data_IF_132237851307
#
_entry.id   IF_132237851307
#
_cell.length_a   1.000
_cell.length_b   1.000
_cell.length_c   1.000
_cell.angle_alpha   90.00
_cell.angle_beta   90.00
_cell.angle_gamma   90.00
#
_symmetry.space_group_name_H-M   'P 1'
#
loop_
_entity.id
_entity.type
_entity.pdbx_description
1 polymer ?
#
# COMPACT_ATOMS: atom_id res chain seq x y z
N UNK A 1 32.63 -66.16 -10.82
CA UNK A 1 32.21 -67.02 -11.75
C UNK A 1 30.89 -67.34 -11.21
N UNK A 2 29.93 -67.49 -12.68
CA UNK A 2 28.15 -66.94 -12.60
C UNK A 2 28.17 -65.42 -11.37
N UNK A 3 26.87 -64.51 -12.60
CA UNK A 3 26.03 -64.73 -13.39
C UNK A 3 26.05 -63.61 -13.85
N UNK A 4 26.09 -63.30 -15.42
CA UNK A 4 25.51 -61.71 -16.26
C UNK A 4 24.34 -61.59 -15.83
N UNK A 5 22.87 -61.13 -15.15
CA UNK A 5 21.87 -61.17 -16.11
C UNK A 5 21.75 -59.94 -16.96
N UNK A 6 21.42 -59.93 -18.27
CA UNK A 6 20.97 -58.86 -19.26
C UNK A 6 19.80 -58.68 -18.61
N UNK A 7 19.50 -57.36 -18.64
CA UNK A 7 17.98 -56.74 -18.54
C UNK A 7 18.72 -55.69 -19.96
N UNK A 8 18.13 -56.01 -21.02
CA UNK A 8 17.91 -55.16 -22.44
C UNK A 8 16.34 -54.18 -21.80
N UNK A 9 16.94 -52.71 -22.20
CA UNK A 9 15.30 -52.03 -22.77
C UNK A 9 14.37 -51.96 -21.70
N UNK A 10 14.70 -51.10 -20.95
CA UNK A 10 13.28 -50.15 -20.42
C UNK A 10 13.37 -49.10 -21.01
N UNK A 11 12.78 -48.86 -22.23
CA UNK A 11 12.17 -47.46 -22.71
C UNK A 11 11.65 -46.59 -22.08
N UNK A 12 11.44 -45.73 -21.55
CA UNK A 12 10.27 -45.06 -20.53
C UNK A 12 8.97 -44.61 -21.57
N UNK A 13 7.58 -44.96 -21.45
CA UNK A 13 7.18 -44.76 -21.64
C UNK A 13 6.71 -43.03 -22.22
N UNK A 14 6.63 -42.71 -23.65
CA UNK A 14 6.19 -41.23 -23.58
C UNK A 14 4.93 -41.04 -23.81
N UNK A 15 4.64 -39.61 -22.91
CA UNK A 15 3.54 -38.97 -22.68
C UNK A 15 2.69 -39.08 -23.59
N UNK A 16 1.16 -39.50 -23.22
CA UNK A 16 0.37 -39.78 -24.16
C UNK A 16 -0.33 -38.41 -24.82
N UNK A 17 -0.18 -38.24 -26.45
CA UNK A 17 -0.66 -37.55 -27.29
C UNK A 17 -0.95 -35.84 -26.70
N UNK A 18 0.27 -35.11 -27.43
CA UNK A 18 -0.02 -33.53 -27.45
C UNK A 18 -1.33 -33.82 -28.50
N UNK A 19 -2.49 -32.32 -28.01
CA UNK A 19 -3.66 -32.36 -29.02
C UNK A 19 -3.03 -32.30 -30.31
N UNK A 20 -3.60 -32.74 -32.14
CA UNK A 20 -2.81 -33.33 -33.00
C UNK A 20 -3.19 -31.76 -33.70
N UNK A 21 -3.50 -30.50 -33.09
CA UNK A 21 -3.71 -29.79 -33.97
C UNK A 21 -3.62 -28.14 -33.12
N UNK A 22 -2.61 -27.84 -33.26
CA UNK A 22 -2.33 -25.76 -32.54
C UNK A 22 -3.89 -25.58 -32.57
N UNK A 23 -3.89 -24.84 -31.67
CA UNK A 23 -5.16 -23.80 -31.83
C UNK A 23 -5.38 -22.76 -32.72
N UNK A 24 -6.51 -22.75 -33.75
CA UNK A 24 -6.69 -21.63 -34.71
C UNK A 24 -6.59 -20.09 -34.11
N UNK A 25 -5.85 -19.31 -35.20
CA UNK A 25 -5.55 -18.37 -34.99
C UNK A 25 -7.10 -17.72 -34.46
N UNK A 26 -8.32 -17.41 -34.41
CA UNK A 26 -9.69 -17.71 -34.39
C UNK A 26 -9.94 -18.13 -32.86
N UNK A 27 -9.03 -19.00 -32.63
CA UNK A 27 -9.16 -19.56 -30.93
C UNK A 27 -8.84 -19.14 -30.10
N UNK A 28 -7.61 -18.32 -30.60
CA UNK A 28 -6.75 -17.72 -29.54
C UNK A 28 -7.20 -16.16 -29.55
N UNK A 29 -7.53 -15.64 -30.55
CA UNK A 29 -8.26 -14.42 -30.66
C UNK A 29 -9.75 -14.13 -29.61
N UNK A 30 -10.53 -15.22 -29.52
CA UNK A 30 -11.56 -15.58 -29.52
C UNK A 30 -11.10 -15.75 -27.71
N UNK A 31 -10.05 -16.11 -27.19
CA UNK A 31 -9.76 -16.79 -25.68
C UNK A 31 -8.66 -15.17 -25.23
N UNK A 32 -8.73 -14.25 -25.80
CA UNK A 32 -7.82 -12.77 -25.99
C UNK A 32 -9.04 -12.19 -25.72
N UNK A 33 -9.85 -11.99 -26.71
CA UNK A 33 -11.68 -11.35 -26.21
C UNK A 33 -11.83 -11.29 -25.02
N UNK A 34 -12.23 -12.79 -24.65
CA UNK A 34 -12.24 -13.11 -23.33
C UNK A 34 -11.88 -12.67 -21.92
N UNK A 35 -10.37 -12.60 -22.07
CA UNK A 35 -9.38 -12.21 -21.23
C UNK A 35 -10.03 -10.94 -20.88
N UNK A 36 -10.13 -10.03 -22.30
CA UNK A 36 -10.05 -8.03 -22.15
C UNK A 36 -11.72 -7.86 -21.93
N UNK A 37 -12.30 -8.90 -21.95
CA UNK A 37 -13.85 -8.63 -21.17
C UNK A 37 -13.83 -8.83 -19.91
N UNK A 38 -13.19 -9.97 -19.12
CA UNK A 38 -12.95 -10.59 -17.84
C UNK A 38 -12.19 -9.12 -16.85
N UNK A 39 -10.69 -8.67 -18.01
CA UNK A 39 -10.03 -7.20 -17.26
C UNK A 39 -11.06 -6.50 -17.36
N UNK A 40 -11.79 -6.15 -18.54
CA UNK A 40 -12.64 -4.79 -18.13
C UNK A 40 -13.77 -4.41 -17.66
N UNK A 41 -14.14 -6.06 -17.01
CA UNK A 41 -15.14 -6.34 -15.58
C UNK A 41 -14.50 -5.92 -14.88
N UNK A 42 -13.41 -6.56 -14.36
CA UNK A 42 -12.44 -6.28 -13.00
C UNK A 42 -12.29 -4.77 -12.84
N UNK A 43 -11.69 -4.39 -13.61
CA UNK A 43 -11.28 -2.45 -14.04
C UNK A 43 -12.85 -1.70 -14.09
N UNK A 44 -14.04 -2.07 -14.67
CA UNK A 44 -15.41 -1.11 -14.16
C UNK A 44 -15.43 -1.81 -12.87
N UNK A 45 -15.20 -3.08 -12.26
CA UNK A 45 -15.67 -3.39 -10.70
C UNK A 45 -14.61 -2.55 -9.88
N UNK A 46 -13.43 -2.22 -9.77
CA UNK A 46 -12.12 -1.15 -9.65
C UNK A 46 -12.53 0.18 -9.81
N UNK A 47 -13.44 0.77 -10.80
CA UNK A 47 -13.66 2.09 -11.14
C UNK A 47 -15.00 2.87 -10.63
N UNK A 48 -16.33 1.30 -10.39
CA UNK A 48 -16.78 2.35 -9.75
C UNK A 48 -17.02 2.92 -8.59
N UNK A 49 -18.09 3.85 -8.90
CA UNK A 49 -17.74 4.89 -7.78
C UNK A 49 -18.57 3.78 -6.09
N UNK A 50 -16.99 3.96 -4.57
CA UNK A 50 -17.12 2.73 -4.12
C UNK A 50 -18.59 3.25 -2.70
N UNK A 51 -19.94 2.90 -3.66
CA UNK A 51 -20.71 2.72 -2.72
C UNK A 51 -20.60 0.93 -2.46
N UNK A 52 -19.19 1.19 -1.10
CA UNK A 52 -19.07 -0.58 -0.89
C UNK A 52 -19.99 -0.79 0.30
N UNK A 53 -21.22 -0.60 0.17
CA UNK A 53 -21.94 -1.61 1.39
C UNK A 53 -21.58 -3.36 1.15
N UNK A 54 -21.28 -3.38 -0.12
CA UNK A 54 -20.34 -4.89 -0.12
C UNK A 54 -19.14 -5.10 0.95
N UNK A 55 -19.70 -5.56 2.42
CA UNK A 55 -18.63 -5.84 3.28
C UNK A 55 -17.09 -5.98 2.97
N UNK A 56 -16.33 -4.72 3.08
CA UNK A 56 -15.12 -4.76 2.98
C UNK A 56 -14.31 -5.98 4.24
N UNK A 57 -13.67 -7.22 3.18
CA UNK A 57 -13.02 -7.75 4.42
C UNK A 57 -13.15 -7.84 5.83
N UNK A 58 -13.23 -7.74 6.78
CA UNK A 58 -13.46 -7.24 8.49
C UNK A 58 -12.14 -6.45 8.49
N UNK A 59 -11.25 -6.93 8.44
CA UNK A 59 -9.65 -6.41 8.61
C UNK A 59 -8.94 -5.44 7.54
N UNK A 60 -10.14 -4.78 6.48
CA UNK A 60 -9.49 -4.09 5.24
C UNK A 60 -8.80 -2.71 6.07
N UNK A 61 -9.79 -2.03 7.58
CA UNK A 61 -9.23 -0.95 8.09
C UNK A 61 -7.85 -0.90 8.68
N UNK A 62 -8.01 -2.47 9.18
CA UNK A 62 -6.40 -2.88 9.62
C UNK A 62 -4.96 -2.68 9.12
N UNK A 63 -5.38 -3.32 7.43
CA UNK A 63 -4.24 -2.95 6.73
C UNK A 63 -4.05 -1.69 6.05
N UNK A 64 -5.33 -0.68 5.90
CA UNK A 64 -5.29 0.96 5.39
C UNK A 64 -4.42 1.52 6.58
N UNK A 65 -4.74 1.27 7.98
CA UNK A 65 -4.16 2.52 8.89
C UNK A 65 -2.62 2.29 8.70
N UNK A 66 -2.16 0.25 8.95
CA UNK A 66 -0.87 0.39 9.03
C UNK A 66 0.39 0.06 7.90
N UNK A 67 -0.36 0.55 6.72
CA UNK A 67 -0.23 1.20 5.40
C UNK A 67 0.64 1.98 5.32
N UNK A 68 0.30 3.34 5.84
CA UNK A 68 0.62 4.64 6.17
C UNK A 68 2.04 4.72 6.84
N UNK A 69 1.69 3.63 8.28
CA UNK A 69 2.89 3.44 8.87
C UNK A 69 4.43 2.76 8.17
N UNK A 70 3.99 2.22 7.46
CA UNK A 70 4.81 1.16 6.58
C UNK A 70 5.64 1.82 5.86
N UNK A 71 4.92 3.15 4.90
CA UNK A 71 5.38 3.93 4.03
C UNK A 71 6.10 5.38 4.96
N UNK A 72 5.72 5.21 6.19
CA UNK A 72 6.55 6.39 6.79
C UNK A 72 7.78 5.18 7.37
N UNK A 73 8.14 4.45 7.12
CA UNK A 73 9.32 3.69 7.33
C UNK A 73 9.60 2.48 9.05
N UNK A 74 8.32 2.46 9.53
CA UNK A 74 7.90 1.85 10.50
C UNK A 74 7.75 0.03 9.93
N UNK A 75 8.32 -0.60 10.88
CA UNK A 75 8.09 -2.48 10.75
C UNK A 75 7.44 -3.23 11.81
N UNK A 76 7.42 -4.35 11.55
CA UNK A 76 6.62 -5.18 12.58
C UNK A 76 7.80 -4.73 14.19
N UNK A 77 8.96 -4.78 14.05
CA UNK A 77 9.75 -4.14 15.04
C UNK A 77 9.22 -2.85 15.92
N UNK A 78 8.37 -2.33 15.34
CA UNK A 78 7.84 -0.63 15.66
C UNK A 78 6.70 -1.03 15.97
N UNK A 79 5.80 -2.17 15.79
CA UNK A 79 4.25 -2.38 16.39
C UNK A 79 4.46 -1.90 18.01
N UNK A 80 5.22 -2.41 19.00
CA UNK A 80 4.53 -2.00 20.05
C UNK A 80 5.23 -0.71 20.54
N UNK A 81 6.26 -0.15 19.74
CA UNK A 81 6.52 1.09 20.40
C UNK A 81 5.25 2.35 19.91
N UNK A 82 5.16 2.07 18.36
CA UNK A 82 3.80 2.87 17.79
C UNK A 82 2.79 3.06 18.42
N UNK A 83 2.16 1.79 19.30
CA UNK A 83 1.40 1.53 20.15
C UNK A 83 1.46 2.45 21.70
N UNK A 84 2.52 2.43 21.77
CA UNK A 84 3.09 3.21 23.51
C UNK A 84 3.66 4.68 23.45
N UNK A 85 3.44 5.03 22.11
CA UNK A 85 3.08 6.57 21.44
C UNK A 85 2.09 6.76 21.74
N UNK A 86 1.16 6.07 20.84
CA UNK A 86 -0.07 6.44 21.13
C UNK A 86 -0.67 6.32 22.39
N UNK A 87 -0.57 5.70 22.92
CA UNK A 87 -0.77 5.63 24.49
C UNK A 87 -0.45 6.63 25.22
N UNK A 88 0.71 7.75 25.27
CA UNK A 88 1.03 8.39 25.60
C UNK A 88 0.32 9.83 26.17
N UNK A 89 0.31 10.50 27.15
CA UNK A 89 -0.96 11.59 26.49
C UNK A 89 -0.74 12.77 25.68
N UNK A 90 -1.77 13.58 25.32
CA UNK A 90 -1.43 14.06 24.21
C UNK A 90 -0.04 15.25 24.27
N UNK A 91 -0.18 15.55 25.28
CA UNK A 91 1.05 16.57 25.65
C UNK A 91 2.36 16.05 25.47
N UNK A 92 2.48 14.81 26.14
CA UNK A 92 3.88 14.29 26.42
C UNK A 92 4.12 13.61 24.64
N UNK A 93 2.88 12.74 23.95
CA UNK A 93 3.10 12.54 22.57
C UNK A 93 3.61 14.07 21.44
N UNK A 94 2.73 14.98 21.52
CA UNK A 94 3.28 15.97 20.93
C UNK A 94 4.82 16.57 21.24
N UNK A 95 5.42 16.27 22.42
CA UNK A 95 6.73 17.29 22.58
C UNK A 95 7.52 15.66 22.15
N UNK A 96 7.34 14.71 22.21
CA UNK A 96 8.25 13.49 21.79
C UNK A 96 8.82 14.30 19.98
N UNK A 97 7.34 14.33 19.81
CA UNK A 97 7.55 14.66 18.08
C UNK A 97 8.15 15.73 17.85
N UNK A 98 7.76 16.88 18.40
CA UNK A 98 8.84 18.12 18.73
C UNK A 98 10.10 18.01 18.61
N UNK A 99 10.49 17.11 19.42
CA UNK A 99 11.57 16.67 19.71
C UNK A 99 12.45 16.10 18.85
N UNK A 100 11.88 15.60 17.77
CA UNK A 100 11.93 14.57 16.58
C UNK A 100 12.20 15.32 15.09
N UNK A 101 11.67 16.16 15.20
CA UNK A 101 12.08 17.31 14.25
C UNK A 101 10.66 18.09 13.63
N UNK A 102 11.23 18.79 12.89
CA UNK A 102 10.22 19.30 11.72
C UNK A 102 9.85 17.96 10.75
N UNK A 103 8.18 18.06 10.20
CA UNK A 103 8.43 17.36 9.03
C UNK A 103 7.50 17.29 8.10
N UNK A 104 6.79 17.37 6.91
CA UNK A 104 5.43 17.65 6.19
C UNK A 104 4.44 16.42 6.66
N UNK A 105 4.93 15.48 7.44
CA UNK A 105 4.24 14.86 7.44
C UNK A 105 4.59 14.24 9.16
N UNK A 106 3.81 14.38 10.67
CA UNK A 106 3.60 14.00 11.52
C UNK A 106 4.04 12.57 11.62
N UNK A 107 3.33 11.67 10.83
CA UNK A 107 4.37 10.25 10.69
C UNK A 107 5.61 9.74 10.87
N UNK A 108 6.00 10.37 10.44
CA UNK A 108 7.10 10.52 9.44
C UNK A 108 8.34 10.58 10.79
N UNK A 109 7.81 11.29 11.66
CA UNK A 109 8.56 11.86 13.17
C UNK A 109 8.69 10.24 13.98
N UNK A 110 7.69 9.37 13.21
CA UNK A 110 7.64 8.55 14.75
C UNK A 110 8.69 7.49 14.56
N UNK A 111 9.13 7.38 13.59
CA UNK A 111 10.99 6.42 13.50
C UNK A 111 11.86 6.68 14.57
N UNK A 112 11.87 8.10 14.61
CA UNK A 112 13.05 9.44 15.45
C UNK A 112 12.24 9.27 16.59
N UNK A 113 10.97 9.73 16.85
CA UNK A 113 10.66 9.71 18.72
C UNK A 113 10.68 8.71 19.30
N UNK A 114 10.07 7.72 18.51
CA UNK A 114 10.42 6.00 19.17
C UNK A 114 12.23 5.27 19.36
N UNK A 115 12.92 5.87 18.45
CA UNK A 115 14.43 5.56 18.73
C UNK A 115 14.76 6.11 20.06
N UNK A 116 14.32 6.81 20.83
CA UNK A 116 14.88 7.80 21.75
C UNK A 116 14.72 7.06 23.22
N UNK A 117 13.11 6.38 23.06
CA UNK A 117 12.54 5.66 24.39
C UNK A 117 12.20 4.22 24.32
N UNK A 118 12.70 3.62 23.19
CA UNK A 118 11.80 2.20 23.02
C UNK A 118 11.58 1.64 23.68
N UNK A 119 12.38 0.94 24.60
CA UNK A 119 12.17 0.35 25.83
C UNK A 119 10.90 1.08 26.85
N UNK A 120 10.43 1.87 27.39
CA UNK A 120 9.48 2.32 27.56
C UNK A 120 8.07 2.48 26.77
N UNK A 121 8.57 2.81 25.39
CA UNK A 121 7.46 2.37 24.67
C UNK A 121 6.91 1.04 24.29
N UNK A 122 8.11 0.07 24.07
CA UNK A 122 7.27 -1.46 24.14
C UNK A 122 6.32 -1.51 25.45
N UNK A 123 6.75 -1.25 26.45
CA UNK A 123 5.78 -1.56 27.41
C UNK A 123 4.92 -0.75 27.45
N UNK A 124 4.52 0.47 27.50
CA UNK A 124 3.80 1.45 27.41
C UNK A 124 2.41 0.83 26.03
N UNK A 125 3.19 0.16 24.97
CA UNK A 125 2.15 -0.46 23.94
C UNK A 125 1.93 -1.83 24.06
N UNK A 126 2.59 -2.51 25.02
CA UNK A 126 2.09 -4.22 24.92
C UNK A 126 1.30 -3.97 26.18
N UNK A 127 1.04 -2.83 26.79
CA UNK A 127 -0.31 -2.69 28.12
C UNK A 127 -1.42 -1.83 27.29
N UNK A 128 -1.20 -1.17 26.39
CA UNK A 128 -2.88 -0.58 25.64
C UNK A 128 -3.13 -1.47 25.26
N UNK A 129 -2.05 -2.55 24.22
CA UNK A 129 -2.86 -3.17 23.53
C UNK A 129 -3.72 -4.91 23.94
N UNK A 130 -3.04 -4.92 25.36
CA UNK A 130 -3.81 -5.70 26.45
C UNK A 130 -5.16 -5.01 26.75
N UNK A 131 -5.14 -3.81 27.37
CA UNK A 131 -6.04 -3.36 27.68
C UNK A 131 -7.35 -3.14 26.95
N UNK A 132 -6.68 -3.10 25.56
CA UNK A 132 -8.05 -3.12 24.29
C UNK A 132 -8.01 -4.77 23.70
N UNK A 133 -7.69 -5.44 24.45
CA UNK A 133 -7.77 -7.08 24.45
C UNK A 133 -7.48 -7.58 22.80
N UNK A 134 -6.60 -6.94 22.07
CA UNK A 134 -5.40 -6.97 20.86
C UNK A 134 -4.60 -8.09 20.75
N UNK A 135 -3.94 -7.89 22.55
CA UNK A 135 -2.89 -8.94 22.89
C UNK A 135 -3.36 -10.02 23.85
N UNK A 136 -3.00 -11.26 24.12
CA UNK A 136 -2.88 -12.29 25.15
C UNK A 136 -1.13 -11.91 25.27
N UNK A 137 -1.06 -11.96 26.74
CA UNK A 137 0.16 -11.64 27.31
C UNK A 137 0.76 -10.56 27.25
N UNK A 138 2.71 -11.27 26.54
CA UNK A 138 2.92 -9.49 26.13
C UNK A 138 3.90 -9.68 25.18
N UNK A 139 3.74 -10.39 24.32
CA UNK A 139 3.97 -11.40 22.89
C UNK A 139 3.45 -10.50 21.85
N UNK A 140 3.61 -9.98 20.92
CA UNK A 140 3.28 -10.00 19.57
C UNK A 140 2.94 -10.98 18.88
N UNK A 141 1.32 -11.22 18.53
CA UNK A 141 1.51 -11.92 17.45
C UNK A 141 1.94 -12.75 16.42
N UNK A 142 2.53 -14.19 15.92
CA UNK A 142 3.15 -14.57 14.90
C UNK A 142 2.92 -13.70 13.83
N UNK A 143 1.38 -13.79 13.35
CA UNK A 143 0.58 -12.71 12.18
C UNK A 143 0.90 -11.25 11.98
N UNK A 144 1.17 -10.92 12.96
CA UNK A 144 1.56 -9.80 13.27
C UNK A 144 3.33 -9.19 12.89
N UNK A 145 3.84 -10.02 13.32
CA UNK A 145 5.42 -9.87 12.50
C UNK A 145 5.48 -10.51 11.29
N UNK A 146 5.10 -11.49 10.48
CA UNK A 146 4.62 -11.89 9.29
C UNK A 146 3.70 -10.66 8.20
N UNK A 147 2.61 -10.08 8.74
CA UNK A 147 2.23 -8.96 8.23
C UNK A 147 2.40 -7.65 8.86
N UNK A 148 3.57 -6.97 8.84
CA UNK A 148 3.40 -5.48 9.78
C UNK A 148 2.61 -5.01 9.47
N UNK A 149 2.28 -4.53 8.09
CA UNK A 149 0.99 -3.42 7.71
C UNK A 149 -0.01 -3.97 8.51
N UNK A 150 -0.14 -5.22 8.62
CA UNK A 150 -1.86 -5.77 9.48
C UNK A 150 -1.07 -5.05 10.71
N UNK A 151 -0.35 -5.69 11.39
CA UNK A 151 0.09 -5.38 12.81
C UNK A 151 0.02 -3.76 13.07
N UNK A 152 0.88 -3.11 12.22
CA UNK A 152 0.94 -1.93 12.61
C UNK A 152 -0.51 -1.03 12.34
N UNK A 153 -1.29 -1.43 11.66
CA UNK A 153 -2.69 -1.37 11.56
C UNK A 153 -3.63 -1.32 13.19
N UNK A 154 -3.23 -2.54 14.08
CA UNK A 154 -4.21 -2.96 15.30
C UNK A 154 -4.29 -1.67 16.13
N UNK A 155 -2.93 -0.69 16.51
CA UNK A 155 -3.19 0.18 17.33
C UNK A 155 -4.21 1.43 16.99
N UNK A 156 -4.12 1.64 15.66
CA UNK A 156 -4.54 2.76 15.10
C UNK A 156 -6.56 2.00 15.30
N UNK A 157 -6.63 1.33 15.80
CA UNK A 157 -8.21 0.72 15.21
C UNK A 157 -8.33 0.44 16.48
N UNK A 158 -7.78 0.18 18.16
CA UNK A 158 -7.85 0.40 18.89
C UNK A 158 -8.37 1.41 19.60
N UNK A 159 -7.91 2.69 18.80
CA UNK A 159 -8.50 3.97 19.47
C UNK A 159 -9.76 4.51 18.28
N UNK A 160 -10.21 2.99 17.71
CA UNK A 160 -11.09 3.66 16.93
C UNK A 160 -11.36 4.42 15.21
N UNK A 161 -10.00 4.08 14.99
CA UNK A 161 -9.64 3.95 13.10
C UNK A 161 -10.76 3.28 12.38
N UNK A 162 -11.57 3.75 11.88
CA UNK A 162 -12.44 3.18 10.51
C UNK A 162 -11.88 3.19 9.28
N UNK A 163 -12.08 2.55 8.22
CA UNK A 163 -11.25 2.41 6.82
C UNK A 163 -12.37 3.28 6.02
N UNK A 164 -13.74 3.56 6.38
CA UNK A 164 -14.54 5.19 5.61
C UNK A 164 -13.63 5.70 6.39
N UNK A 165 -13.25 6.57 7.77
CA UNK A 165 -12.19 7.49 7.64
C UNK A 165 -10.97 7.52 7.45
N UNK A 166 -10.86 6.97 6.24
CA UNK A 166 -8.93 6.52 5.92
C UNK A 166 -8.69 8.09 5.46
N UNK A 167 -9.42 8.70 4.67
CA UNK A 167 -8.73 9.82 3.91
C UNK A 167 -8.75 11.10 5.20
N UNK A 168 -9.70 11.27 6.12
CA UNK A 168 -9.88 12.01 7.64
C UNK A 168 -8.33 11.82 8.04
N UNK A 169 -8.24 10.36 8.16
CA UNK A 169 -6.64 9.92 9.16
C UNK A 169 -5.67 10.71 8.02
N UNK A 170 -5.63 10.08 6.75
CA UNK A 170 -4.32 10.53 5.73
C UNK A 170 -3.89 12.08 6.23
N UNK A 171 -5.41 12.95 6.83
CA UNK A 171 -5.54 13.99 6.22
C UNK A 171 -4.63 14.68 7.96
N UNK A 172 -5.23 13.99 8.73
CA UNK A 172 -4.44 14.39 10.24
C UNK A 172 -3.13 14.12 10.31
N UNK A 173 -2.27 12.73 9.73
CA UNK A 173 -0.57 12.93 9.46
C UNK A 173 -0.79 14.11 8.86
N UNK A 174 -1.02 14.53 7.49
CA UNK A 174 -0.74 15.85 6.92
C UNK A 174 -0.82 17.19 7.63
N UNK A 175 -1.10 17.36 8.96
CA UNK A 175 -1.22 18.37 9.44
C UNK A 175 0.51 18.77 9.50
N UNK A 176 1.25 19.90 9.77
CA UNK A 176 2.40 20.65 10.56
C UNK A 176 1.89 20.18 12.09
N UNK A 177 3.05 20.01 12.99
CA UNK A 177 2.80 19.16 14.33
C UNK A 177 2.63 20.52 15.02
N UNK A 178 2.25 21.88 14.40
CA UNK A 178 2.20 22.89 15.53
C UNK A 178 0.63 23.27 15.39
N UNK A 179 0.14 22.71 13.99
CA UNK A 179 -1.39 22.60 13.77
C UNK A 179 -2.21 22.16 14.52
N UNK A 180 -1.37 20.70 14.47
CA UNK A 180 -2.17 19.50 15.22
C UNK A 180 -2.31 19.57 16.33
N UNK A 181 -1.59 20.03 17.38
CA UNK A 181 -1.20 20.21 18.83
C UNK A 181 -2.06 21.44 19.12
N UNK A 182 -2.49 22.54 18.31
CA UNK A 182 -3.38 23.50 18.41
C UNK A 182 -4.61 23.26 18.46
N UNK A 183 -5.22 22.20 17.16
CA UNK A 183 -6.01 21.72 17.40
C UNK A 183 -6.66 20.75 18.64
N UNK A 184 -5.64 19.64 19.00
CA UNK A 184 -5.77 19.30 20.63
C UNK A 184 -5.99 20.42 21.59
N UNK A 185 -5.13 21.17 21.71
CA UNK A 185 -5.42 22.34 22.47
C UNK A 185 -6.41 22.59 23.12
N UNK A 186 -7.38 23.02 22.09
CA UNK A 186 -8.43 23.84 21.43
C UNK A 186 -9.49 22.67 22.10
N UNK A 187 -9.56 21.24 22.47
CA UNK A 187 -10.25 20.66 22.66
C UNK A 187 -9.83 20.39 24.20
N UNK A 188 -9.09 20.57 24.75
CA UNK A 188 -8.62 20.02 26.08
C UNK A 188 -8.94 21.20 27.17
N UNK A 189 -9.93 21.44 27.95
CA UNK A 189 -10.73 22.59 28.83
C UNK A 189 -9.85 22.01 30.47
N UNK A 190 -8.87 20.60 30.46
CA UNK A 190 -8.62 20.58 31.77
C UNK A 190 -7.28 19.87 31.49
N UNK A 191 -6.67 19.98 33.06
CA UNK A 191 -5.45 19.44 33.32
C UNK A 191 -5.11 17.81 32.85
N UNK A 192 -6.19 17.31 32.51
CA UNK A 192 -6.06 16.10 32.52
C UNK A 192 -6.17 15.85 30.82
N UNK A 193 -5.07 15.24 30.27
CA UNK A 193 -4.64 14.73 29.02
C UNK A 193 -5.15 13.68 28.26
N UNK A 194 -6.21 13.03 27.70
CA UNK A 194 -6.15 12.07 27.32
C UNK A 194 -4.99 11.03 26.47
N UNK A 195 -4.68 10.40 26.06
CA UNK A 195 -4.18 9.32 25.29
C UNK A 195 -4.04 10.01 23.65
N UNK A 196 -3.29 9.96 23.50
CA UNK A 196 -2.84 10.49 21.81
C UNK A 196 -3.84 9.80 20.82
N UNK A 197 -4.30 8.65 20.73
CA UNK A 197 -4.40 8.01 19.76
C UNK A 197 -6.27 8.13 20.37
N UNK A 198 -6.37 8.51 21.62
CA UNK A 198 -8.11 9.05 21.56
C UNK A 198 -8.02 10.46 21.44
N UNK A 199 -7.05 11.56 21.21
CA UNK A 199 -7.52 12.52 20.92
C UNK A 199 -7.27 13.11 19.38
N UNK A 200 -6.35 11.84 18.82
CA UNK A 200 -6.63 11.62 17.07
C UNK A 200 -7.93 11.06 17.04
N UNK A 201 -8.23 10.63 17.36
CA UNK A 201 -9.62 9.90 16.52
C UNK A 201 -10.64 11.18 17.03
N UNK A 202 -10.65 11.46 18.23
CA UNK A 202 -11.74 12.61 18.31
C UNK A 202 -11.56 14.24 17.12
N UNK A 203 -10.23 13.91 17.24
CA UNK A 203 -9.68 14.92 16.19
C UNK A 203 -10.64 14.83 14.58
N UNK A 204 -10.28 13.67 14.36
CA UNK A 204 -10.64 12.85 12.70
C UNK A 204 -12.01 12.80 12.95
N UNK A 205 -13.15 13.02 14.10
CA UNK A 205 -14.10 12.90 14.26
C UNK A 205 -14.73 14.23 14.11
N UNK A 206 -14.37 15.36 14.75
CA UNK A 206 -14.93 16.55 14.76
C UNK A 206 -14.29 17.52 13.42
N UNK A 207 -13.41 17.31 12.89
CA UNK A 207 -12.92 18.00 12.07
C UNK A 207 -12.44 16.88 10.45
N UNK A 208 -13.48 15.91 10.19
CA UNK A 208 -13.42 14.97 9.59
C UNK A 208 -13.86 15.47 8.34
N UNK A 209 -14.46 16.40 7.69
CA UNK A 209 -14.99 17.20 6.16
C UNK A 209 -13.29 17.83 5.53
N UNK A 210 -12.94 18.47 6.59
CA UNK A 210 -11.84 19.24 6.43
C UNK A 210 -10.53 18.29 5.96
N UNK A 211 -10.68 17.31 6.83
CA UNK A 211 -9.58 16.43 6.82
C UNK A 211 -9.31 15.60 6.16
N UNK A 212 -10.48 15.36 5.11
CA UNK A 212 -10.76 14.11 4.34
C UNK A 212 -9.82 15.26 3.17
N UNK A 213 -10.50 16.18 3.05
CA UNK A 213 -10.26 16.81 1.57
C UNK A 213 -8.29 16.98 1.72
N UNK A 214 -8.06 17.42 2.83
CA UNK A 214 -6.66 17.45 2.87
C UNK A 214 -5.52 15.77 3.07
N UNK A 215 -6.17 15.19 3.46
CA UNK A 215 -5.83 13.95 3.16
C UNK A 215 -5.81 12.91 1.76
N UNK A 216 -6.57 13.41 1.21
CA UNK A 216 -7.07 12.81 -0.03
C UNK A 216 -5.84 13.23 -1.01
N UNK A 217 -5.82 14.84 -1.05
CA UNK A 217 -4.58 15.58 -1.49
C UNK A 217 -3.00 14.59 -1.24
N UNK A 218 -2.88 14.75 0.11
CA UNK A 218 -1.89 14.38 0.69
C UNK A 218 -1.00 13.17 0.51
N UNK A 219 -2.14 12.31 -0.26
CA UNK A 219 -2.15 11.03 -0.42
C UNK A 219 -2.05 11.19 -1.74
N UNK A 220 -2.51 11.64 -2.60
CA UNK A 220 -2.69 12.13 -3.96
C UNK A 220 -0.65 12.53 -4.64
N UNK A 221 -0.28 13.20 -3.54
CA UNK A 221 1.29 14.24 -3.22
C UNK A 221 1.99 12.39 -3.49
N UNK A 222 1.64 12.37 -2.26
CA UNK A 222 3.10 10.86 -2.17
C UNK A 222 2.91 9.48 -3.07
N UNK A 223 1.61 9.30 -3.57
CA UNK A 223 1.54 8.69 -4.93
C UNK A 223 2.14 9.08 -6.13
N UNK A 224 1.95 10.41 -6.26
CA UNK A 224 3.24 11.32 -7.57
C UNK A 224 4.47 10.90 -6.70
N UNK A 225 4.53 11.23 -5.97
CA UNK A 225 6.31 10.89 -5.44
C UNK A 225 6.98 9.53 -5.17
N UNK A 226 6.03 8.62 -5.04
CA UNK A 226 6.72 7.19 -5.02
C UNK A 226 6.36 6.74 -6.72
N UNK A 227 5.80 7.20 -7.60
CA UNK A 227 5.61 7.02 -8.97
C UNK A 227 6.71 7.73 -9.57
N UNK A 228 7.41 8.97 -8.98
CA UNK A 228 8.41 9.30 -9.65
C UNK A 228 9.40 8.97 -9.15
N UNK A 229 9.59 8.18 -8.08
CA UNK A 229 10.99 7.65 -7.33
C UNK A 229 10.69 5.95 -8.15
N UNK A 230 9.59 5.28 -8.44
CA UNK A 230 9.82 3.95 -9.20
C UNK A 230 10.09 4.69 -10.60
N UNK A 231 10.01 5.34 -11.81
CA UNK A 231 10.50 6.00 -12.47
C UNK A 231 12.15 6.16 -12.62
N UNK A 232 12.43 6.90 -11.59
CA UNK A 232 13.85 7.39 -11.69
C UNK A 232 14.82 6.15 -11.43
N UNK A 233 14.47 5.01 -10.39
CA UNK A 233 14.96 3.38 -9.78
C UNK A 233 14.75 2.59 -10.96
N UNK A 234 13.76 2.58 -11.98
CA UNK A 234 13.46 2.07 -13.24
C UNK A 234 14.81 2.15 -14.00
N UNK A 235 14.63 3.93 -14.36
CA UNK A 235 15.67 4.52 -15.56
C UNK A 235 17.18 3.78 -15.26
N UNK A 236 17.69 3.92 -13.91
CA UNK A 236 19.08 3.93 -13.32
C UNK A 236 19.18 2.58 -13.68
N UNK A 237 18.18 1.53 -13.11
CA UNK A 237 18.34 0.34 -13.47
C UNK A 237 18.36 0.05 -14.88
N UNK A 238 17.98 0.39 -16.15
CA UNK A 238 18.21 0.13 -17.13
C UNK A 238 19.26 0.68 -17.88
N UNK A 239 19.86 1.97 -17.16
CA UNK A 239 21.20 2.75 -17.70
C UNK A 239 22.33 1.50 -17.46
N UNK A 240 22.12 0.54 -16.16
CA UNK A 240 22.84 -0.20 -15.39
C UNK A 240 22.81 -1.49 -16.48
N UNK A 241 22.11 -2.00 -16.94
CA UNK A 241 21.37 -3.42 -17.61
C UNK A 241 21.05 -3.31 -19.17
N UNK A 242 22.17 -2.54 -20.33
CA UNK A 242 21.59 -2.33 -21.70
C UNK A 242 21.45 -3.51 -22.48
N UNK A 243 21.92 -4.84 -21.75
CA UNK A 243 21.87 -5.93 -22.21
C UNK A 243 20.57 -6.68 -21.48
N UNK A 244 19.66 -5.99 -21.02
CA UNK A 244 18.78 -6.93 -20.78
C UNK A 244 17.83 -7.35 -21.57
N UNK A 245 16.99 -8.79 -21.55
CA UNK A 245 16.25 -8.86 -22.71
C UNK A 245 14.70 -8.65 -22.31
N UNK A 246 14.73 -7.60 -20.99
CA UNK A 246 13.54 -6.90 -21.06
C UNK A 246 12.09 -6.33 -21.94
N UNK A 247 13.03 -5.63 -22.75
CA UNK A 247 12.02 -4.53 -23.40
C UNK A 247 11.67 -5.74 -24.64
N UNK A 248 12.53 -6.70 -25.51
CA UNK A 248 12.44 -7.79 -26.26
C UNK A 248 11.30 -8.79 -25.46
N UNK A 249 10.94 -9.17 -24.15
CA UNK A 249 9.40 -9.59 -23.91
C UNK A 249 8.42 -9.21 -24.42
N UNK A 250 6.98 -9.98 -24.54
CA UNK A 250 5.81 -9.95 -24.49
C UNK A 250 5.44 -9.11 -23.77
N UNK A 251 4.81 -7.78 -24.11
CA UNK A 251 3.74 -6.94 -23.72
C UNK A 251 3.02 -7.50 -22.42
N UNK A 252 2.89 -7.16 -21.09
CA UNK A 252 2.06 -7.38 -20.26
C UNK A 252 0.88 -7.29 -20.10
N UNK A 253 -0.40 -7.94 -19.67
CA UNK A 253 -1.49 -7.47 -19.98
C UNK A 253 -1.86 -6.17 -19.46
N UNK A 254 -1.49 -5.80 -17.83
CA UNK A 254 -1.59 -4.55 -17.25
C UNK A 254 -0.69 -3.41 -18.39
N UNK A 255 0.20 -3.46 -19.19
CA UNK A 255 0.83 -2.46 -20.16
C UNK A 255 0.05 -2.49 -21.30
N UNK A 256 -0.51 -3.51 -21.81
CA UNK A 256 -1.79 -3.20 -22.67
C UNK A 256 -2.82 -2.83 -22.58
N UNK A 257 -3.43 -3.04 -21.05
CA UNK A 257 -4.68 -2.21 -20.97
C UNK A 257 -4.27 -0.89 -20.44
N UNK A 258 -3.04 -0.51 -19.99
CA UNK A 258 -2.88 1.07 -19.80
C UNK A 258 -2.71 1.72 -20.88
N UNK A 259 -2.20 1.47 -22.14
CA UNK A 259 -2.27 1.47 -23.33
C UNK A 259 -3.15 2.03 -24.12
N UNK A 260 -4.35 1.15 -23.52
CA UNK A 260 -5.48 1.25 -24.27
C UNK A 260 -6.36 2.55 -23.45
N UNK A 261 -6.37 1.81 -22.52
CA UNK A 261 -6.84 3.22 -21.18
C UNK A 261 -6.52 4.66 -21.81
N UNK A 262 -5.18 4.53 -21.79
CA UNK A 262 -4.52 5.87 -22.27
C UNK A 262 -4.86 6.36 -23.59
N UNK A 263 -4.59 5.48 -24.90
CA UNK A 263 -5.16 5.96 -26.31
C UNK A 263 -6.79 6.49 -25.65
N UNK A 264 -7.20 5.87 -25.58
CA UNK A 264 -8.64 6.25 -25.23
C UNK A 264 -9.38 7.68 -24.11
N UNK A 265 -8.39 8.21 -23.76
CA UNK A 265 -8.64 8.88 -22.74
C UNK A 265 -8.13 10.41 -23.40
N UNK A 266 -6.93 9.89 -24.16
CA UNK A 266 -6.43 11.40 -24.73
C UNK A 266 -6.72 11.00 -26.11
N UNK A 267 -7.73 10.32 -26.71
CA UNK A 267 -8.47 10.31 -28.58
C UNK A 267 -7.43 10.06 -29.55
N UNK A 268 -6.31 9.31 -28.97
CA UNK A 268 -5.59 8.39 -29.95
C UNK A 268 -5.55 7.13 -30.29
N UNK A 269 -5.01 7.05 -31.70
CA UNK A 269 -5.58 5.33 -32.09
C UNK A 269 -5.12 4.27 -31.13
N UNK A 270 -5.76 2.99 -30.90
CA UNK A 270 -5.15 1.58 -30.18
C UNK A 270 -4.02 1.50 -30.76
N UNK A 271 -2.75 1.34 -29.68
CA UNK A 271 -1.65 0.89 -30.15
C UNK A 271 -1.35 -0.57 -30.30
N UNK A 272 -1.08 -1.14 -31.46
CA UNK A 272 -0.51 -2.63 -31.71
C UNK A 272 1.04 -2.90 -30.90
N UNK A 273 1.23 -2.85 -29.92
CA UNK A 273 2.27 -2.97 -29.00
C UNK A 273 2.42 -4.37 -28.47
N UNK A 274 3.44 -4.64 -29.00
CA UNK A 274 4.19 -6.09 -29.04
C UNK A 274 4.89 -6.70 -28.15
N UNK A 275 5.66 -5.90 -28.25
CA UNK A 275 7.22 -5.99 -27.21
C UNK A 275 7.11 -4.82 -25.74
N UNK A 276 7.34 -5.34 -24.32
CA UNK A 276 7.31 -4.43 -23.13
C UNK A 276 8.14 -2.76 -23.68
N UNK A 277 9.38 -2.95 -24.63
CA UNK A 277 9.78 -1.66 -24.79
C UNK A 277 9.52 -1.10 -25.54
N UNK A 278 8.48 -1.24 -26.58
CA UNK A 278 7.93 -0.21 -26.98
C UNK A 278 6.53 -0.12 -26.56
N UNK A 279 5.97 -1.03 -25.69
CA UNK A 279 4.71 -0.58 -24.59
C UNK A 279 5.37 0.72 -23.79
N UNK A 280 6.45 0.23 -23.40
CA UNK A 280 7.19 1.56 -22.25
C UNK A 280 7.04 2.98 -22.95
N UNK A 281 7.83 2.62 -24.25
CA UNK A 281 7.76 4.27 -24.52
C UNK A 281 6.60 4.72 -25.51
N UNK A 282 6.15 4.27 -25.37
CA UNK A 282 4.83 4.60 -26.10
C UNK A 282 3.91 5.15 -24.93
N UNK A 283 3.84 4.24 -23.46
CA UNK A 283 3.23 4.73 -22.40
C UNK A 283 4.34 5.84 -21.79
N UNK A 284 4.99 6.25 -22.00
CA UNK A 284 6.34 7.20 -21.48
C UNK A 284 5.90 8.56 -22.62
N UNK A 285 5.53 8.66 -23.90
CA UNK A 285 5.53 9.38 -24.72
C UNK A 285 4.35 10.13 -24.42
N UNK A 286 3.21 9.57 -24.13
CA UNK A 286 1.63 9.88 -23.79
C UNK A 286 1.64 10.50 -22.54
N UNK A 287 2.46 10.22 -21.68
CA UNK A 287 2.24 10.70 -20.00
C UNK A 287 0.85 9.72 -19.51
N UNK A 288 0.72 8.56 -19.98
CA UNK A 288 0.03 7.14 -19.40
C UNK A 288 -0.60 7.61 -18.55
N UNK A 289 0.44 7.61 -17.06
CA UNK A 289 -0.46 7.62 -16.41
C UNK A 289 -1.31 9.12 -15.52
N UNK A 290 -2.78 8.80 -16.19
CA UNK A 290 -3.63 9.72 -16.06
C UNK A 290 -3.63 10.72 -15.17
N UNK A 291 -3.40 9.93 -13.79
CA UNK A 291 -3.59 10.56 -12.43
C UNK A 291 -2.76 11.55 -11.86
N UNK A 292 -1.78 11.39 -12.66
CA UNK A 292 -0.42 12.80 -12.36
C UNK A 292 -0.21 13.43 -13.24
N UNK A 293 -0.90 13.53 -14.17
CA UNK A 293 -0.64 14.66 -15.83
C UNK A 293 -1.34 15.85 -14.72
N UNK A 294 -0.98 16.60 -15.34
CA UNK A 294 -1.61 17.82 -15.30
C UNK A 294 -2.44 18.34 -16.58
N UNK A 295 -3.55 18.04 -16.33
CA UNK A 295 -4.23 18.20 -17.79
C UNK A 295 -4.08 19.97 -18.24
N UNK A 296 -3.32 20.43 -19.43
CA UNK A 296 -2.82 21.78 -19.33
C UNK A 296 -4.20 22.30 -20.11
#
# INVERSE_FOLDING_TARGET
>A
MLKRDDDSNKESPMPPNLPSSLPSLDDIDAALAAIDNELAHIAALLDAPTDTSGACHPHHHWWTAGGLAIACGLGSADILTAAGLLAQSWQTFCERLAEAGEDQCVLQLFPAAIARDRAALEIAGAAMLHDHGLLTGTELPLRWRAAPKFGLGAPFVAFGFDAADRDAWDGIWALPLSDLAALGAAITDSDIFPAAGTMLATLVARHRVDLRARGAHARHLRAVAAYRDDCSRFATWQAGHPDHPWPNRLANARQGHLARTTAAALDLPVPTLVRRGEAARWLDAHDANLRFTERK
#
